data_IF_643322595811
#
_entry.id   IF_643322595811
#
_cell.length_a   1.000
_cell.length_b   1.000
_cell.length_c   1.000
_cell.angle_alpha   90.00
_cell.angle_beta   90.00
_cell.angle_gamma   90.00
#
_symmetry.space_group_name_H-M   'P 1'
#
loop_
_entity.id
_entity.type
_entity.pdbx_description
1 polymer ?
#
# COMPACT_ATOMS: atom_id res chain seq x y z
N UNK A 1 -34.74 -0.91 -22.84
CA UNK A 1 -33.50 -0.93 -22.51
C UNK A 1 -32.10 -0.14 -21.71
N UNK A 2 -33.13 1.10 -21.14
CA UNK A 2 -32.16 1.82 -20.24
C UNK A 2 -32.03 1.22 -18.68
N UNK A 3 -32.34 0.18 -18.23
CA UNK A 3 -32.93 -0.32 -16.81
C UNK A 3 -31.46 -1.59 -16.65
N UNK A 4 -31.41 -2.18 -17.89
CA UNK A 4 -30.53 -3.25 -17.72
C UNK A 4 -29.20 -2.86 -18.02
N UNK A 5 -29.03 -1.58 -18.28
CA UNK A 5 -27.60 -0.80 -18.53
C UNK A 5 -26.82 -0.76 -17.26
N UNK A 6 -28.18 0.29 -16.52
CA UNK A 6 -27.43 0.85 -15.21
C UNK A 6 -27.02 -0.66 -13.90
N UNK A 7 -27.85 -1.75 -14.09
CA UNK A 7 -27.74 -2.92 -13.51
C UNK A 7 -26.15 -3.60 -13.55
N UNK A 8 -26.23 -3.08 -15.03
CA UNK A 8 -24.85 -4.45 -15.36
C UNK A 8 -23.49 -3.35 -14.87
N UNK A 9 -23.51 -1.80 -15.50
CA UNK A 9 -22.58 -1.37 -14.86
C UNK A 9 -22.32 -0.94 -12.99
N UNK A 10 -23.69 -1.30 -12.10
CA UNK A 10 -23.44 -1.22 -10.68
C UNK A 10 -23.08 -2.65 -10.45
N UNK A 11 -22.83 -4.25 -11.30
CA UNK A 11 -22.64 -5.39 -10.97
C UNK A 11 -20.97 -5.25 -11.00
N UNK A 12 -20.78 -4.50 -12.28
CA UNK A 12 -19.00 -4.60 -12.59
C UNK A 12 -18.63 -3.85 -11.83
N UNK A 13 -18.71 -2.63 -11.10
CA UNK A 13 -18.61 -1.71 -10.25
C UNK A 13 -18.35 -2.41 -8.63
N UNK A 14 -19.07 -2.93 -8.70
CA UNK A 14 -19.18 -4.12 -7.39
C UNK A 14 -17.78 -5.11 -7.36
N UNK A 15 -17.83 -5.64 -8.46
CA UNK A 15 -16.70 -6.56 -8.75
C UNK A 15 -15.26 -5.97 -8.84
N UNK A 16 -15.21 -5.00 -9.21
CA UNK A 16 -13.91 -4.17 -9.39
C UNK A 16 -13.78 -3.77 -7.70
N UNK A 17 -14.32 -3.35 -6.86
CA UNK A 17 -14.63 -2.96 -5.73
C UNK A 17 -14.09 -4.16 -4.40
N UNK A 18 -14.87 -5.47 -4.98
CA UNK A 18 -14.37 -7.12 -4.68
C UNK A 18 -12.99 -7.25 -4.99
N UNK A 19 -12.09 -7.20 -6.00
CA UNK A 19 -10.93 -7.62 -6.31
C UNK A 19 -10.57 -6.72 -5.66
N UNK A 20 -10.65 -5.47 -5.92
CA UNK A 20 -9.72 -4.58 -5.37
C UNK A 20 -9.15 -5.05 -3.48
N UNK A 21 -10.47 -4.67 -2.74
CA UNK A 21 -10.18 -5.00 -1.73
C UNK A 21 -10.12 -6.93 -1.29
N UNK A 22 -9.77 -7.65 -2.08
CA UNK A 22 -8.64 -9.13 -2.33
C UNK A 22 -7.33 -8.55 -2.54
N UNK A 23 -7.21 -7.94 -3.39
CA UNK A 23 -5.88 -7.43 -3.49
C UNK A 23 -4.90 -7.01 -2.59
N UNK A 24 -5.84 -6.15 -1.58
CA UNK A 24 -5.00 -4.81 -1.44
C UNK A 24 -5.70 -5.19 0.09
N UNK A 25 -6.01 -5.96 0.75
CA UNK A 25 -6.72 -6.71 1.67
C UNK A 25 -7.86 -6.02 2.63
N UNK A 26 -7.24 -4.87 2.32
CA UNK A 26 -7.43 -3.42 3.45
C UNK A 26 -7.44 -2.33 3.13
N UNK A 27 -8.75 -1.61 2.77
CA UNK A 27 -9.23 -0.06 2.21
C UNK A 27 -9.52 0.61 3.03
N UNK A 28 -9.65 2.03 3.07
CA UNK A 28 -10.19 3.46 3.78
C UNK A 28 -11.58 3.22 2.71
N UNK A 29 -12.45 3.84 3.58
CA UNK A 29 -13.25 4.59 2.08
C UNK A 29 -13.07 5.79 1.62
N UNK A 30 -11.79 6.53 1.63
CA UNK A 30 -10.82 7.65 0.54
C UNK A 30 -10.13 6.81 -0.20
N UNK A 31 -9.70 5.60 0.36
CA UNK A 31 -8.80 4.92 -0.50
C UNK A 31 -9.68 4.40 -1.49
N UNK A 32 -11.13 3.45 -1.20
CA UNK A 32 -11.80 3.03 -2.44
C UNK A 32 -12.17 4.07 -3.05
N UNK A 33 -12.92 5.39 -2.30
CA UNK A 33 -13.23 6.58 -3.70
C UNK A 33 -12.21 6.97 -4.31
N UNK A 34 -10.95 7.20 -4.23
CA UNK A 34 -10.12 7.67 -5.14
C UNK A 34 -9.84 6.35 -6.11
N UNK A 35 -9.05 5.38 -5.55
CA UNK A 35 -9.51 3.94 -6.08
C UNK A 35 -10.21 3.68 -7.62
N UNK A 36 -11.45 4.35 -7.31
CA UNK A 36 -12.45 3.87 -8.29
C UNK A 36 -13.32 4.73 -8.83
N UNK A 37 -12.84 6.04 -8.50
CA UNK A 37 -13.43 7.66 -8.65
C UNK A 37 -14.81 7.34 -8.73
N UNK A 38 -14.81 7.19 -7.67
CA UNK A 38 -16.69 7.41 -6.60
C UNK A 38 -17.66 8.62 -7.06
N UNK A 39 -16.77 10.08 -7.06
CA UNK A 39 -17.12 11.20 -6.74
C UNK A 39 -16.71 11.39 -5.15
N UNK A 40 -18.19 11.76 -4.61
CA UNK A 40 -18.21 12.18 -3.35
C UNK A 40 -18.27 10.96 -2.04
N UNK A 41 -17.70 11.42 -0.35
CA UNK A 41 -17.80 10.70 -0.18
C UNK A 41 -18.88 10.32 0.63
N UNK A 42 -19.76 11.00 0.24
CA UNK A 42 -21.35 10.81 1.10
C UNK A 42 -21.62 9.11 -0.15
N UNK A 43 -21.44 9.69 -1.54
CA UNK A 43 -21.44 8.79 -2.59
C UNK A 43 -21.29 7.27 -2.63
N UNK A 44 -19.82 7.27 -1.97
CA UNK A 44 -18.71 6.15 -1.71
C UNK A 44 -19.49 5.55 -0.51
N UNK A 45 -20.10 5.93 0.50
CA UNK A 45 -20.32 5.94 1.60
C UNK A 45 -21.42 4.99 1.45
N UNK A 46 -22.35 5.37 0.70
CA UNK A 46 -23.63 4.72 0.09
C UNK A 46 -23.21 3.48 -0.58
N UNK A 47 -22.60 3.34 -1.35
CA UNK A 47 -22.04 2.10 -2.39
C UNK A 47 -21.55 1.33 -1.80
N UNK A 48 -20.79 1.73 -0.65
CA UNK A 48 -20.26 0.84 0.25
C UNK A 48 -21.00 0.07 1.11
N UNK A 49 -22.14 0.77 1.68
CA UNK A 49 -23.04 -0.02 2.98
C UNK A 49 -23.91 -0.83 1.73
N UNK A 50 -24.77 -0.56 0.72
CA UNK A 50 -25.07 -1.27 -0.09
C UNK A 50 -24.48 -2.53 -0.43
N UNK A 51 -23.12 -2.99 -0.15
CA UNK A 51 -21.96 -3.83 -0.46
C UNK A 51 -21.74 -4.75 0.73
N UNK A 52 -22.28 -4.22 2.09
CA UNK A 52 -22.12 -4.99 3.51
C UNK A 52 -22.18 -6.39 3.67
N UNK A 53 -23.30 -6.96 2.45
CA UNK A 53 -23.30 -8.53 2.57
C UNK A 53 -21.88 -9.19 2.37
N UNK A 54 -20.97 -8.36 1.39
CA UNK A 54 -19.83 -8.95 0.66
C UNK A 54 -18.69 -7.98 1.38
N UNK A 55 -18.93 -6.97 2.39
CA UNK A 55 -17.64 -6.51 2.85
C UNK A 55 -18.20 -6.74 4.50
N UNK A 56 -16.75 -6.85 5.25
CA UNK A 56 -16.75 -6.27 6.40
C UNK A 56 -16.21 -5.12 6.99
N UNK A 57 -16.13 -4.16 7.91
CA UNK A 57 -15.62 -3.18 8.78
C UNK A 57 -14.95 -2.90 9.47
N UNK A 58 -14.42 -1.96 9.97
CA UNK A 58 -14.46 -1.69 11.38
C UNK A 58 -13.76 -0.01 11.23
N UNK A 59 -13.64 0.55 12.25
CA UNK A 59 -13.11 2.30 12.67
C UNK A 59 -11.49 2.25 12.92
N UNK A 60 -10.83 2.78 12.36
CA UNK A 60 -9.90 3.04 12.58
C UNK A 60 -9.26 5.01 12.09
N UNK A 61 -9.76 5.59 12.62
CA UNK A 61 -9.76 7.04 11.93
C UNK A 61 -10.82 7.13 11.13
N UNK A 62 -10.77 6.60 10.02
CA UNK A 62 -11.88 6.35 8.93
C UNK A 62 -12.56 5.08 9.23
N UNK A 63 -13.54 4.40 8.31
CA UNK A 63 -14.15 3.75 7.61
C UNK A 63 -13.35 2.78 7.25
N UNK A 64 -12.97 1.10 7.48
CA UNK A 64 -11.84 0.45 6.74
C UNK A 64 -12.79 -0.62 6.03
N UNK A 65 -12.60 -1.26 5.42
CA UNK A 65 -13.26 -2.37 4.46
C UNK A 65 -12.16 -3.55 4.11
N UNK A 66 -13.28 -4.83 4.07
CA UNK A 66 -12.24 -5.95 3.39
C UNK A 66 -13.35 -7.09 3.10
N UNK A 67 -12.83 -8.15 2.31
CA UNK A 67 -13.67 -9.07 2.02
C UNK A 67 -13.72 -10.00 3.46
N UNK A 68 -15.51 -10.05 3.77
CA UNK A 68 -16.06 -11.28 4.35
C UNK A 68 -16.18 -12.85 3.64
N UNK A 69 -16.58 -13.93 4.02
CA UNK A 69 -17.02 -14.87 3.50
C UNK A 69 -17.51 -14.79 2.59
N UNK A 70 -18.51 -14.19 2.04
CA UNK A 70 -19.54 -14.09 1.00
C UNK A 70 -19.15 -13.19 0.40
N UNK A 71 -18.24 -12.05 0.41
CA UNK A 71 -17.39 -11.35 -0.21
C UNK A 71 -16.64 -12.41 -1.29
N UNK A 72 -15.87 -13.01 -0.62
CA UNK A 72 -14.63 -13.81 -1.18
C UNK A 72 -15.36 -15.12 -2.05
N UNK A 73 -16.29 -15.41 -1.41
CA UNK A 73 -17.21 -16.47 -2.67
C UNK A 73 -17.78 -15.99 -3.96
N UNK A 74 -18.04 -14.55 -3.64
CA UNK A 74 -18.55 -13.81 -4.60
C UNK A 74 -17.43 -13.70 -5.81
N UNK A 75 -16.05 -13.55 -5.44
CA UNK A 75 -15.18 -13.40 -6.54
C UNK A 75 -14.38 -15.09 -6.91
N UNK A 76 -14.54 -15.72 -5.80
CA UNK A 76 -13.90 -16.73 -5.96
C UNK A 76 -12.35 -16.79 -5.27
N UNK A 77 -12.16 -15.94 -4.48
CA UNK A 77 -11.09 -15.63 -3.88
C UNK A 77 -10.52 -16.89 -2.56
N UNK A 78 -10.22 -16.95 -2.55
CA UNK A 78 -9.37 -18.24 -1.13
C UNK A 78 -8.62 -17.47 0.22
N UNK A 79 -8.20 -16.06 -0.63
CA UNK A 79 -7.64 -15.30 0.51
C UNK A 79 -8.60 -14.49 1.61
N UNK A 80 -8.47 -15.21 3.16
CA UNK A 80 -8.89 -14.77 4.46
C UNK A 80 -7.92 -13.74 4.75
N UNK A 81 -8.54 -12.56 5.14
CA UNK A 81 -8.11 -11.51 5.69
C UNK A 81 -9.00 -11.32 7.46
N UNK A 82 -7.97 -11.26 8.60
CA UNK A 82 -8.16 -11.02 9.51
C UNK A 82 -7.52 -9.56 10.05
N UNK A 83 -7.87 -8.72 10.89
CA UNK A 83 -7.63 -7.39 11.29
C UNK A 83 -6.45 -8.08 12.22
N UNK A 84 -4.84 -7.48 12.12
CA UNK A 84 -4.24 -7.78 13.20
C UNK A 84 -3.56 -6.81 13.63
N UNK A 85 -1.97 -6.55 14.68
CA UNK A 85 -1.32 -5.42 14.75
C UNK A 85 -0.63 -4.89 13.05
N UNK A 86 -0.96 -5.59 12.58
CA UNK A 86 0.42 -5.11 10.67
C UNK A 86 -1.06 -4.55 9.94
N UNK A 87 -2.26 -4.43 10.24
CA UNK A 87 -3.40 -3.99 9.31
C UNK A 87 -3.20 -2.55 9.18
N UNK A 88 -2.74 -1.57 10.10
CA UNK A 88 -2.67 -0.26 10.11
C UNK A 88 -1.61 0.07 8.56
N UNK A 89 -0.27 -1.17 9.22
CA UNK A 89 0.95 -0.89 8.30
C UNK A 89 0.74 -1.62 6.65
N UNK A 90 -0.01 -2.27 6.56
CA UNK A 90 -1.26 -2.24 5.08
C UNK A 90 -1.66 -1.51 4.13
N UNK A 91 -2.51 -0.72 5.60
CA UNK A 91 -3.46 0.34 4.62
C UNK A 91 -2.77 1.67 4.44
N UNK A 92 -1.58 1.96 5.21
CA UNK A 92 -0.75 2.83 4.69
C UNK A 92 0.47 2.46 3.68
N UNK A 93 0.81 1.35 3.33
CA UNK A 93 1.53 0.75 2.25
C UNK A 93 0.49 0.88 0.87
N UNK A 94 -0.97 0.59 1.09
CA UNK A 94 -2.30 0.85 -0.23
C UNK A 94 -2.22 2.25 -0.51
N UNK A 95 -2.10 2.97 0.77
CA UNK A 95 -2.38 4.34 0.22
C UNK A 95 -0.96 5.17 -0.21
N UNK A 96 0.06 4.70 -0.65
CA UNK A 96 1.58 5.04 -1.70
C UNK A 96 0.89 4.26 -3.02
N UNK A 97 0.59 3.19 -3.26
CA UNK A 97 0.02 2.35 -4.39
C UNK A 97 -0.93 3.45 -5.02
N UNK A 98 -2.08 3.98 -4.25
CA UNK A 98 -3.07 4.83 -4.63
C UNK A 98 -2.39 6.64 -4.97
N UNK A 99 -1.34 6.84 -4.75
CA UNK A 99 -1.30 7.75 -4.49
C UNK A 99 -0.20 7.98 -6.42
N UNK A 100 0.75 6.98 -5.90
CA UNK A 100 2.04 6.65 -6.96
C UNK A 100 1.57 6.35 -8.29
N UNK A 101 0.18 5.15 -8.28
CA UNK A 101 -0.41 4.70 -9.22
C UNK A 101 0.77 3.64 -10.27
N UNK A 102 1.67 3.11 -9.69
CA UNK A 102 3.21 2.70 -10.08
C UNK A 102 2.82 1.27 -11.22
N UNK A 103 3.61 1.28 -12.53
CA UNK A 103 3.93 0.61 -13.50
C UNK A 103 4.18 -0.87 -12.88
N UNK A 104 4.59 -1.13 -11.80
CA UNK A 104 4.89 -2.19 -11.24
C UNK A 104 4.57 -1.96 -9.44
N UNK A 105 4.05 -3.13 -9.24
CA UNK A 105 4.13 -3.14 -7.16
C UNK A 105 4.39 -4.62 -6.81
N UNK A 106 5.26 -4.88 -5.82
CA UNK A 106 5.44 -6.06 -5.28
C UNK A 106 6.08 -6.04 -4.09
N UNK A 107 4.77 -6.46 -2.79
CA UNK A 107 4.78 -6.68 -1.81
C UNK A 107 5.43 -7.18 -0.87
N UNK A 108 6.42 -6.24 -0.32
CA UNK A 108 6.84 -7.76 1.21
C UNK A 108 8.32 -8.16 0.24
N UNK A 109 8.97 -7.57 -0.46
CA UNK A 109 9.67 -7.95 -1.82
C UNK A 109 11.43 -8.13 -0.57
N UNK A 110 11.95 -9.67 -0.87
CA UNK A 110 13.09 -9.86 -0.53
C UNK A 110 13.74 -9.80 -1.28
N UNK A 111 15.01 -8.74 -0.92
CA UNK A 111 16.09 -9.14 -1.41
C UNK A 111 17.53 -9.57 -0.60
N UNK A 112 18.20 -10.93 -1.42
CA UNK A 112 18.90 -11.40 -0.67
C UNK A 112 20.44 -11.52 -1.55
N UNK A 113 21.61 -10.88 -0.55
CA UNK A 113 22.90 -10.70 -1.29
C UNK A 113 24.34 -11.28 0.30
N UNK A 114 25.15 -12.07 -0.11
CA UNK A 114 25.67 -12.28 0.63
C UNK A 114 25.60 -13.01 1.88
N UNK A 115 24.60 -14.06 2.29
CA UNK A 115 23.96 -14.46 3.56
C UNK A 115 23.10 -13.28 4.01
N UNK A 116 22.68 -12.36 3.97
CA UNK A 116 22.04 -11.69 4.31
C UNK A 116 20.58 -11.47 3.30
N UNK A 117 19.71 -10.46 4.17
CA UNK A 117 18.59 -10.24 3.73
C UNK A 117 17.67 -9.12 4.25
N UNK A 118 17.15 -8.21 3.24
CA UNK A 118 16.30 -7.27 3.82
C UNK A 118 14.69 -7.39 3.06
N UNK A 119 13.99 -7.42 3.52
CA UNK A 119 12.31 -7.75 2.94
C UNK A 119 11.54 -5.70 3.13
N UNK A 120 11.85 -5.47 1.82
CA UNK A 120 10.70 -4.13 1.63
C UNK A 120 9.33 -4.17 1.87
N UNK A 121 9.01 -3.14 2.31
CA UNK A 121 7.16 -3.09 2.51
C UNK A 121 6.33 -3.63 0.96
N UNK A 122 7.10 -2.69 0.04
CA UNK A 122 7.17 -3.04 -1.40
C UNK A 122 7.92 -2.57 -2.51
N UNK A 123 8.37 -3.42 -3.13
CA UNK A 123 9.74 -2.82 -4.12
C UNK A 123 8.32 -2.32 -5.27
N UNK A 124 8.49 -1.31 -6.21
CA UNK A 124 7.93 -0.64 -7.23
C UNK A 124 8.68 0.29 -7.86
N UNK A 125 8.11 0.27 -9.36
CA UNK A 125 8.64 1.44 -10.37
C UNK A 125 7.82 2.52 -10.66
N UNK A 126 8.11 3.88 -10.99
CA UNK A 126 8.09 5.49 -10.42
C UNK A 126 7.24 4.74 -12.44
N UNK A 127 6.71 5.63 -12.83
CA UNK A 127 6.02 6.25 -14.16
C UNK A 127 7.29 6.37 -15.31
N UNK A 128 8.46 6.71 -14.35
CA UNK A 128 9.92 7.01 -15.52
C UNK A 128 10.45 5.75 -15.31
N UNK A 129 9.88 4.58 -15.03
CA UNK A 129 10.33 3.05 -14.66
C UNK A 129 11.62 3.22 -13.79
N UNK A 130 12.09 3.77 -12.89
CA UNK A 130 12.83 4.07 -12.11
C UNK A 130 12.44 2.88 -11.06
N UNK A 131 13.05 1.66 -10.10
CA UNK A 131 12.59 1.16 -8.94
C UNK A 131 12.74 2.17 -8.19
N UNK A 132 11.64 1.58 -6.84
CA UNK A 132 12.03 2.55 -5.60
C UNK A 132 11.58 1.57 -4.41
N UNK A 133 12.21 1.17 -3.57
CA UNK A 133 12.11 0.56 -2.22
C UNK A 133 10.95 1.62 -1.12
N UNK A 134 10.01 1.06 -0.87
CA UNK A 134 9.38 1.54 -0.16
C UNK A 134 9.27 1.11 1.37
N UNK A 135 9.24 1.63 2.28
CA UNK A 135 9.07 1.71 3.55
C UNK A 135 7.88 2.50 4.45
N UNK A 136 7.10 1.75 4.77
CA UNK A 136 5.68 2.39 5.94
C UNK A 136 6.11 2.30 7.06
N UNK A 137 5.97 3.65 7.73
CA UNK A 137 6.25 3.62 9.65
C UNK A 137 5.85 4.17 10.07
N UNK A 138 4.81 3.35 10.82
CA UNK A 138 3.02 4.10 11.54
C UNK A 138 3.81 4.01 13.03
N UNK A 139 4.76 2.76 13.54
CA UNK A 139 4.41 2.71 15.12
C UNK A 139 6.08 1.95 15.13
N UNK A 140 7.12 1.70 14.32
CA UNK A 140 8.04 1.06 15.01
C UNK A 140 8.88 2.02 15.46
N UNK A 141 10.02 0.92 16.37
CA UNK A 141 10.63 2.00 16.81
C UNK A 141 12.05 2.37 15.90
N UNK A 142 12.28 3.68 16.40
CA UNK A 142 13.53 4.36 15.38
C UNK A 142 14.67 3.59 15.39
N UNK A 143 15.32 2.46 16.37
CA UNK A 143 16.45 1.85 16.24
C UNK A 143 15.73 0.44 15.12
N UNK A 144 14.73 0.02 15.31
CA UNK A 144 14.57 -0.87 14.04
C UNK A 144 14.49 0.17 12.54
N UNK A 145 14.22 0.94 12.18
CA UNK A 145 14.28 1.95 11.40
C UNK A 145 15.75 2.17 10.77
N UNK A 146 16.61 2.62 12.11
CA UNK A 146 18.06 2.54 11.67
C UNK A 146 19.07 1.46 11.57
N UNK A 147 18.57 0.43 11.82
CA UNK A 147 19.18 -1.25 11.65
C UNK A 147 18.53 -1.46 9.85
N UNK A 148 17.68 -1.00 9.70
CA UNK A 148 16.96 -1.22 7.87
C UNK A 148 17.54 -0.32 7.23
N UNK A 149 17.70 1.05 7.84
CA UNK A 149 18.28 1.89 6.54
C UNK A 149 20.01 1.30 6.93
N UNK A 150 20.55 1.37 7.55
CA UNK A 150 21.85 0.22 7.63
C UNK A 150 22.32 -0.66 6.75
N UNK A 151 20.91 -1.79 6.87
CA UNK A 151 21.18 -2.91 5.49
C UNK A 151 20.70 -2.52 4.47
N UNK A 152 20.08 -1.20 4.42
CA UNK A 152 20.26 -0.33 2.31
C UNK A 152 21.58 -0.03 2.30
N UNK A 153 22.25 0.98 3.01
CA UNK A 153 23.52 1.54 2.94
C UNK A 153 24.43 0.24 2.91
N UNK A 154 24.22 -0.87 3.21
CA UNK A 154 25.31 -2.29 2.87
C UNK A 154 24.84 -2.68 1.79
N UNK A 155 23.37 -2.67 1.25
CA UNK A 155 23.13 -3.61 0.14
C UNK A 155 23.49 -2.34 -1.19
N UNK A 156 23.63 -1.50 -0.77
CA UNK A 156 24.13 -0.41 -2.18
C UNK A 156 25.61 -0.39 -1.90
N UNK A 157 26.24 -0.62 -1.03
CA UNK A 157 27.67 -0.73 -1.28
C UNK A 157 28.13 -1.69 -1.55
N UNK A 158 27.57 -2.72 -1.31
CA UNK A 158 27.90 -4.42 -2.31
C UNK A 158 27.87 -4.02 -3.00
N UNK A 159 27.06 -3.06 -3.78
CA UNK A 159 27.21 -3.21 -5.81
C UNK A 159 26.09 -4.21 -6.31
N UNK A 160 25.83 -5.25 -5.03
CA UNK A 160 25.06 -7.04 -5.69
C UNK A 160 23.54 -6.18 -6.63
N UNK A 161 22.80 -4.80 -5.70
CA UNK A 161 21.57 -4.78 -6.77
C UNK A 161 21.71 -4.21 -8.15
N UNK A 162 23.31 -3.49 -8.28
CA UNK A 162 23.12 -3.34 -9.13
C UNK A 162 23.88 -3.35 -10.63
N UNK A 163 24.58 -4.82 -9.73
CA UNK A 163 24.85 -5.80 -11.28
C UNK A 163 23.99 -6.14 -11.81
N UNK A 164 22.88 -6.82 -11.06
CA UNK A 164 21.99 -7.51 -11.26
C UNK A 164 20.67 -5.87 -12.27
N UNK A 165 20.46 -4.88 -11.71
CA UNK A 165 18.75 -4.44 -11.85
C UNK A 165 19.12 -3.15 -12.45
N UNK A 166 20.85 -2.20 -12.56
CA UNK A 166 20.98 -1.55 -12.93
C UNK A 166 21.38 -0.23 -11.60
N UNK A 167 20.28 0.86 -12.00
CA UNK A 167 20.65 1.90 -10.66
C UNK A 167 20.09 1.79 -9.41
N UNK A 168 20.24 1.87 -8.12
CA UNK A 168 20.13 1.05 -6.86
C UNK A 168 18.93 2.36 -6.73
N UNK A 169 17.89 1.61 -6.46
CA UNK A 169 16.74 2.35 -6.15
C UNK A 169 16.34 2.86 -5.00
N UNK A 170 15.72 4.36 -5.19
CA UNK A 170 15.12 5.27 -4.36
C UNK A 170 14.88 4.61 -3.11
N UNK A 171 14.92 5.16 -2.13
CA UNK A 171 14.38 4.41 -0.57
C UNK A 171 13.20 5.72 -0.23
N UNK A 172 11.65 5.04 -0.20
CA UNK A 172 10.67 6.25 0.15
C UNK A 172 10.11 5.43 1.34
N UNK A 173 10.67 6.56 2.27
CA UNK A 173 9.79 6.35 3.86
C UNK A 173 8.70 6.87 4.16
N UNK A 174 7.30 6.31 3.91
CA UNK A 174 6.44 6.86 4.49
C UNK A 174 6.12 6.85 6.16
N UNK A 175 5.73 8.22 6.38
CA UNK A 175 5.58 8.05 8.43
C UNK A 175 4.36 8.76 8.59
N UNK A 176 4.25 8.73 9.72
CA UNK A 176 2.85 9.38 10.69
C UNK A 176 2.96 11.20 11.08
N UNK A 177 4.57 11.44 11.04
CA UNK A 177 4.66 12.51 11.62
C UNK A 177 5.68 13.31 11.21
N UNK A 178 5.87 14.82 10.94
CA UNK A 178 6.95 15.19 10.82
C UNK A 178 7.93 15.45 11.86
N UNK A 179 7.85 15.16 12.98
CA UNK A 179 8.87 14.51 13.72
C UNK A 179 9.79 13.54 13.05
N UNK A 180 9.26 12.40 12.92
CA UNK A 180 9.60 10.88 12.55
C UNK A 180 9.55 11.26 11.35
N UNK A 181 9.39 11.88 10.26
CA UNK A 181 9.71 12.87 9.08
C UNK A 181 11.48 13.30 9.14
N UNK A 182 11.52 13.79 9.92
CA UNK A 182 12.98 14.65 10.35
C UNK A 182 13.80 13.57 10.40
N UNK A 183 13.83 12.41 11.50
CA UNK A 183 14.40 11.78 11.83
C UNK A 183 15.10 10.38 11.14
N UNK A 184 14.04 10.19 9.91
CA UNK A 184 14.04 9.08 9.11
C UNK A 184 15.07 10.37 7.79
N UNK A 185 14.67 11.20 7.66
CA UNK A 185 15.14 12.28 6.66
C UNK A 185 16.89 11.94 7.07
N UNK A 186 17.40 12.53 8.28
CA UNK A 186 18.59 12.20 8.85
C UNK A 186 19.35 11.22 8.93
N UNK A 187 18.60 10.04 9.76
CA UNK A 187 19.13 8.47 8.91
C UNK A 187 19.86 8.29 8.06
N UNK A 188 18.82 8.80 6.70
CA UNK A 188 19.10 8.46 5.24
C UNK A 188 19.97 9.05 4.61
N UNK A 189 20.42 10.05 5.57
CA UNK A 189 21.49 11.24 4.88
C UNK A 189 22.50 10.61 3.87
N UNK A 190 22.92 11.01 2.80
CA UNK A 190 23.64 10.60 1.96
C UNK A 190 23.35 9.32 0.64
N UNK A 191 22.34 8.61 1.07
CA UNK A 191 21.69 7.78 0.32
C UNK A 191 20.52 8.36 -0.87
N UNK A 192 20.48 8.00 -1.62
CA UNK A 192 19.11 8.68 -2.88
C UNK A 192 17.55 8.10 -2.10
N UNK A 193 16.57 8.66 -1.50
CA UNK A 193 15.71 8.84 -0.11
C UNK A 193 15.16 10.11 -0.91
N UNK A 194 13.89 9.59 0.00
CA UNK A 194 12.65 10.84 0.06
C UNK A 194 12.15 10.23 0.95
N UNK A 195 11.40 11.09 2.28
CA UNK A 195 11.04 11.13 3.50
C UNK A 195 9.92 11.65 3.32
N UNK A 196 8.59 10.59 3.64
CA UNK A 196 7.20 11.74 3.37
C UNK A 196 6.35 11.33 4.75
N UNK A 197 5.36 12.17 4.96
CA UNK A 197 3.77 12.09 5.65
C UNK A 197 2.83 11.42 5.01
N UNK A 198 2.21 10.69 5.76
CA UNK A 198 1.06 10.26 5.26
C UNK A 198 0.04 10.97 4.44
N UNK A 199 0.05 12.55 5.38
CA UNK A 199 -1.01 13.13 4.93
C UNK A 199 -0.20 14.21 3.45
N UNK A 200 0.96 13.87 3.17
CA UNK A 200 1.63 14.69 1.69
C UNK A 200 1.55 13.46 0.84
N UNK A 201 0.31 12.02 1.04
CA UNK A 201 0.08 11.39 -0.25
C UNK A 201 -1.43 11.88 -0.58
N UNK A 202 -2.11 12.59 0.43
CA UNK A 202 -3.05 12.42 0.21
C UNK A 202 -3.88 13.75 -0.75
#
# INVERSE_FOLDING_TARGET
>A
MLTQSRTQAKLTRWTEILSSCDRFGFLTTSQIQRLHDLGGARNTTRILNDMREYLASYRDGETVWYLNAAGRKEIGSSTTRKRTLHTGHAVMRNEVYIAYRPESWREEYAVKWDDKQIVADALFRNVAGAYTFLEVDRTQPMQANAKKIAQYRELHDSGRWQQKNGAFPTILYVTISEYRKRRLAEMLGGMKAEVMTIEELR
#
